data_IF_222072654942
#
_entry.id   IF_222072654942
#
_cell.length_a   1.000
_cell.length_b   1.000
_cell.length_c   1.000
_cell.angle_alpha   90.00
_cell.angle_beta   90.00
_cell.angle_gamma   90.00
#
_symmetry.space_group_name_H-M   'P 1'
#
loop_
_entity.id
_entity.type
_entity.pdbx_description
1 polymer ?
#
# COMPACT_ATOMS: atom_id res chain seq x y z
N UNK A 1 2.87 14.99 14.16
CA UNK A 1 3.44 14.37 15.41
C UNK A 1 2.78 12.56 15.98
N UNK A 2 3.61 12.24 16.13
CA UNK A 2 2.98 10.80 16.83
C UNK A 2 2.17 10.41 17.42
N UNK A 3 0.97 9.80 17.99
CA UNK A 3 -0.22 9.74 18.97
C UNK A 3 0.45 9.54 20.55
N UNK A 4 0.25 10.27 21.21
CA UNK A 4 0.45 10.22 22.57
C UNK A 4 -0.06 8.41 23.12
N UNK A 5 0.20 7.88 24.29
CA UNK A 5 0.32 6.71 24.94
C UNK A 5 -0.91 6.19 25.31
N UNK A 6 -1.95 7.59 25.65
CA UNK A 6 -3.28 7.32 25.80
C UNK A 6 -3.82 6.93 24.30
N UNK A 7 -4.06 8.10 23.88
CA UNK A 7 -4.40 7.85 22.47
C UNK A 7 -4.21 6.53 21.72
N UNK A 8 -2.88 5.69 21.40
CA UNK A 8 -2.80 4.89 21.15
C UNK A 8 -3.38 3.73 21.68
N UNK A 9 -3.65 3.68 23.47
CA UNK A 9 -4.78 2.46 23.78
C UNK A 9 -5.67 2.62 23.59
N UNK A 10 -6.58 3.71 23.43
CA UNK A 10 -7.79 3.77 23.00
C UNK A 10 -8.06 3.57 21.92
N UNK A 11 -7.30 3.64 21.03
CA UNK A 11 -7.37 3.06 19.98
C UNK A 11 -7.71 1.38 19.44
N UNK A 12 -5.91 0.96 20.34
CA UNK A 12 -6.24 -0.42 20.18
C UNK A 12 -7.55 -1.27 21.16
N UNK A 13 -8.00 -0.48 21.84
CA UNK A 13 -9.38 -0.72 22.41
C UNK A 13 -10.61 -1.19 21.43
N UNK A 14 -10.39 -0.06 20.99
CA UNK A 14 -11.37 0.05 19.74
C UNK A 14 -11.21 -0.67 18.41
N UNK A 15 -10.07 -1.39 18.33
CA UNK A 15 -9.69 -2.32 17.30
C UNK A 15 -9.76 -3.29 17.93
N UNK A 16 -9.82 -4.36 18.52
CA UNK A 16 -9.56 -4.74 18.90
C UNK A 16 -11.39 -5.28 19.38
N UNK A 17 -12.19 -4.46 19.82
CA UNK A 17 -13.81 -4.46 20.06
C UNK A 17 -14.58 -4.53 19.18
N UNK A 18 -14.12 -3.77 17.91
CA UNK A 18 -14.69 -3.43 16.74
C UNK A 18 -13.92 -3.13 15.65
N UNK A 19 -13.39 -4.56 15.51
CA UNK A 19 -12.41 -4.61 13.97
C UNK A 19 -12.77 -3.89 12.71
N UNK A 20 -14.28 -5.03 12.15
CA UNK A 20 -14.66 -4.57 11.23
C UNK A 20 -15.51 -3.54 10.47
N UNK A 21 -16.05 -2.53 11.64
CA UNK A 21 -16.67 -1.53 11.68
C UNK A 21 -15.49 -0.61 11.71
N UNK A 22 -14.33 -0.62 12.16
CA UNK A 22 -12.94 0.31 11.65
C UNK A 22 -12.38 0.29 10.96
N UNK A 23 -12.18 -1.17 9.70
CA UNK A 23 -11.82 -1.40 8.30
C UNK A 23 -12.94 -0.91 7.72
N UNK A 24 -14.47 -0.53 8.03
CA UNK A 24 -15.34 -0.49 7.33
C UNK A 24 -15.12 1.70 7.25
N UNK A 25 -14.80 1.92 8.31
CA UNK A 25 -14.31 3.05 8.68
C UNK A 25 -13.48 3.67 7.75
N UNK A 26 -12.13 2.90 7.92
CA UNK A 26 -11.23 2.74 7.27
C UNK A 26 -11.35 3.00 5.57
N UNK A 27 -12.07 2.34 5.27
CA UNK A 27 -12.47 2.07 4.01
C UNK A 27 -13.44 3.08 2.89
N UNK A 28 -13.91 3.89 3.88
CA UNK A 28 -14.89 4.59 3.35
C UNK A 28 -15.00 5.91 3.48
N UNK A 29 -13.88 5.80 4.42
CA UNK A 29 -13.38 7.53 4.98
C UNK A 29 -12.80 8.53 3.69
N UNK A 30 -13.02 9.34 3.53
CA UNK A 30 -11.67 10.05 2.93
C UNK A 30 -10.70 10.87 3.62
N UNK A 31 -9.35 10.38 3.53
CA UNK A 31 -8.10 10.83 4.50
C UNK A 31 -7.61 10.76 3.49
N UNK A 32 -5.88 11.21 3.83
CA UNK A 32 -4.66 11.34 3.35
C UNK A 32 -4.18 10.52 4.42
N UNK A 33 -2.87 9.72 4.46
CA UNK A 33 -1.93 9.27 5.76
C UNK A 33 -0.79 10.27 5.44
N UNK A 34 -0.60 11.14 6.92
CA UNK A 34 0.49 12.60 6.66
C UNK A 34 2.11 11.60 6.76
N UNK A 35 2.37 10.10 6.52
CA UNK A 35 3.60 9.85 6.38
C UNK A 35 3.58 9.30 4.76
N UNK A 36 2.88 9.66 4.07
CA UNK A 36 2.84 9.48 2.71
C UNK A 36 2.68 10.19 1.76
N UNK A 37 3.69 10.27 0.22
CA UNK A 37 4.21 11.59 -0.02
C UNK A 37 3.38 10.99 -1.78
N UNK A 38 2.66 12.35 -2.55
CA UNK A 38 2.19 12.07 -3.71
C UNK A 38 3.61 11.36 -4.59
N UNK A 39 3.75 10.86 -5.62
CA UNK A 39 4.36 10.31 -6.92
C UNK A 39 5.99 10.02 -6.52
N UNK A 40 5.36 9.42 -5.15
CA UNK A 40 6.42 8.16 -4.82
C UNK A 40 5.67 6.73 -4.84
N UNK A 41 6.54 6.13 -5.57
CA UNK A 41 6.67 4.35 -5.19
C UNK A 41 6.56 3.68 -3.83
N UNK A 42 5.83 3.29 -2.88
CA UNK A 42 6.47 2.24 -1.98
C UNK A 42 6.25 1.32 -2.44
N UNK A 43 7.78 0.23 -2.40
CA UNK A 43 8.12 -0.63 -3.12
C UNK A 43 8.32 -2.17 -2.01
N UNK A 44 7.52 -3.44 -2.22
CA UNK A 44 8.19 -4.41 -1.38
C UNK A 44 8.70 -5.47 -2.25
N UNK A 45 10.00 -5.95 -1.65
CA UNK A 45 9.87 -7.61 -2.10
C UNK A 45 9.06 -9.16 -1.47
N UNK A 46 8.81 -9.78 -2.37
CA UNK A 46 7.93 -11.13 -1.84
C UNK A 46 8.81 -11.96 -1.04
N UNK A 47 8.34 -12.54 -0.02
CA UNK A 47 9.02 -13.08 0.99
C UNK A 47 9.62 -14.70 0.23
N UNK A 48 8.53 -15.22 -0.88
CA UNK A 48 8.62 -16.51 -1.84
C UNK A 48 9.43 -16.22 -3.42
N UNK A 49 10.78 -15.98 -2.69
CA UNK A 49 12.32 -15.59 -3.96
C UNK A 49 12.58 -16.85 -3.21
N UNK A 50 12.51 -18.07 -4.66
CA UNK A 50 13.28 -18.72 -5.01
C UNK A 50 14.43 -18.41 -5.93
N UNK A 51 15.11 -17.66 -6.01
CA UNK A 51 15.71 -16.41 -6.41
C UNK A 51 15.24 -15.64 -7.89
N UNK A 52 13.57 -15.59 -7.63
CA UNK A 52 13.23 -14.54 -8.52
C UNK A 52 13.20 -13.19 -7.62
N UNK A 53 13.01 -11.94 -8.15
CA UNK A 53 12.93 -10.48 -7.67
C UNK A 53 11.20 -10.08 -8.03
N UNK A 54 10.40 -10.88 -7.40
CA UNK A 54 8.98 -10.25 -7.27
C UNK A 54 8.81 -9.44 -6.68
N UNK A 55 7.74 -8.13 -7.22
CA UNK A 55 7.96 -7.02 -6.30
C UNK A 55 6.34 -6.62 -5.76
N UNK A 56 6.01 -5.92 -5.24
CA UNK A 56 5.08 -5.18 -4.77
C UNK A 56 5.10 -3.73 -5.08
N UNK A 57 4.38 -2.54 -6.02
CA UNK A 57 4.54 -1.46 -5.90
C UNK A 57 2.88 -0.99 -5.45
N UNK A 58 3.16 0.28 -4.95
CA UNK A 58 1.98 1.28 -4.33
C UNK A 58 2.20 2.57 -4.39
N UNK A 59 1.34 3.42 -5.37
CA UNK A 59 1.90 4.62 -5.64
C UNK A 59 0.37 5.70 -5.97
N UNK A 60 0.66 7.04 -5.65
CA UNK A 60 -0.52 7.57 -5.42
C UNK A 60 -0.13 8.91 -6.65
N UNK A 61 -0.65 9.25 -7.32
CA UNK A 61 -0.69 10.96 -8.14
C UNK A 61 -1.10 11.55 -7.17
N UNK A 62 -0.95 12.98 -7.37
CA UNK A 62 -1.06 14.37 -7.05
C UNK A 62 -2.37 14.81 -7.11
N UNK A 63 -2.90 13.86 -8.50
CA UNK A 63 -5.35 13.85 -7.75
C UNK A 63 -5.40 12.77 -6.98
N UNK A 64 -4.73 12.23 -6.40
CA UNK A 64 -5.43 11.18 -5.37
C UNK A 64 -5.07 9.61 -5.62
N UNK A 65 -5.18 9.71 -6.93
CA UNK A 65 -5.78 8.31 -7.64
C UNK A 65 -4.23 7.43 -7.10
N UNK A 66 -5.00 6.12 -6.71
CA UNK A 66 -3.68 5.15 -6.25
C UNK A 66 -3.55 3.96 -7.79
N UNK A 67 -1.95 3.84 -7.76
CA UNK A 67 -1.94 2.75 -8.37
C UNK A 67 -1.40 1.41 -7.66
N UNK A 68 -1.24 0.09 -8.11
CA UNK A 68 -0.44 -1.18 -7.89
C UNK A 68 0.44 -1.69 -8.81
N UNK A 69 1.38 -1.93 -8.47
CA UNK A 69 2.24 -2.47 -9.71
C UNK A 69 2.68 -4.10 -9.13
N UNK A 70 2.09 -4.90 -9.73
CA UNK A 70 3.03 -6.42 -9.53
C UNK A 70 3.69 -6.31 -10.62
N UNK A 71 5.35 -6.85 -10.26
CA UNK A 71 6.77 -7.34 -11.00
C UNK A 71 6.73 -8.23 -10.82
N UNK A 72 6.83 -9.24 -11.64
CA UNK A 72 7.27 -10.88 -11.21
C UNK A 72 7.71 -11.06 -12.57
N UNK A 73 9.61 -11.72 -12.13
CA UNK A 73 9.86 -12.56 -12.87
C UNK A 73 9.98 -14.36 -13.43
N UNK A 74 8.62 -14.63 -12.59
CA UNK A 74 8.09 -15.69 -12.71
C UNK A 74 8.36 -16.99 -14.01
N UNK A 75 8.30 -16.16 -15.02
CA UNK A 75 8.38 -16.66 -16.19
C UNK A 75 8.77 -16.10 -17.32
N UNK A 76 9.90 -15.83 -17.59
CA UNK A 76 10.40 -15.09 -19.01
C UNK A 76 9.94 -15.10 -20.24
N UNK A 77 8.87 -16.19 -20.44
CA UNK A 77 8.41 -16.46 -21.66
C UNK A 77 7.04 -15.79 -21.94
N UNK A 78 6.45 -15.62 -20.81
CA UNK A 78 5.00 -15.29 -20.59
C UNK A 78 4.55 -13.94 -21.15
N UNK A 79 5.74 -12.74 -21.47
CA UNK A 79 5.48 -11.87 -21.95
C UNK A 79 5.11 -10.49 -21.28
N UNK A 80 4.06 -10.80 -20.67
CA UNK A 80 3.65 -9.50 -19.46
C UNK A 80 4.14 -9.81 -17.54
N UNK A 81 5.84 -9.09 -17.72
CA UNK A 81 6.27 -8.88 -16.23
C UNK A 81 6.18 -7.89 -15.71
N UNK A 82 4.99 -7.45 -15.72
CA UNK A 82 4.30 -5.76 -15.11
C UNK A 82 2.79 -5.75 -15.43
N UNK A 83 1.72 -5.93 -13.98
CA UNK A 83 0.88 -5.97 -14.16
C UNK A 83 0.64 -4.30 -12.99
N UNK A 84 -0.16 -3.44 -14.31
CA UNK A 84 -0.39 -2.23 -13.28
C UNK A 84 -1.87 -2.00 -13.43
N UNK A 85 -2.75 -1.51 -12.16
CA UNK A 85 -4.12 -1.15 -11.89
C UNK A 85 -4.34 0.23 -11.12
N UNK A 86 -4.82 1.09 -11.70
CA UNK A 86 -5.38 2.15 -11.40
C UNK A 86 -6.69 2.57 -10.41
N UNK A 87 -6.97 2.98 -9.19
CA UNK A 87 -7.76 3.23 -8.72
C UNK A 87 -8.08 4.41 -8.57
N UNK A 88 -9.33 5.44 -8.68
CA UNK A 88 -9.31 6.70 -9.20
C UNK A 88 -10.06 7.36 -8.06
N UNK A 89 -10.33 8.30 -7.50
CA UNK A 89 -11.13 9.44 -6.38
C UNK A 89 -12.37 9.56 -7.19
N UNK A 90 -13.60 9.01 -6.33
CA UNK A 90 -15.00 9.37 -7.19
C UNK A 90 -14.94 10.64 -7.63
N UNK A 91 -14.47 11.94 -7.82
CA UNK A 91 -14.46 13.25 -7.70
C UNK A 91 -14.32 13.23 -9.53
N UNK A 92 -13.68 12.95 -10.60
CA UNK A 92 -13.00 12.99 -11.75
C UNK A 92 -12.94 12.02 -12.42
N UNK A 93 -14.73 11.32 -12.81
CA UNK A 93 -14.88 10.53 -13.58
C UNK A 93 -13.96 8.64 -13.56
N UNK A 94 -14.16 7.86 -12.88
CA UNK A 94 -13.98 6.51 -12.54
C UNK A 94 -13.62 6.10 -11.07
N UNK A 95 -14.13 6.65 -10.34
CA UNK A 95 -13.70 6.10 -9.13
C UNK A 95 -15.10 5.20 -8.45
N UNK A 96 -14.86 4.01 -9.50
CA UNK A 96 -15.91 2.88 -8.97
C UNK A 96 -15.57 2.08 -7.18
N UNK A 97 -14.48 1.99 -7.23
CA UNK A 97 -13.73 1.73 -6.19
C UNK A 97 -12.83 2.02 -5.33
N UNK A 98 -13.60 2.98 -4.32
CA UNK A 98 -12.82 4.17 -3.31
C UNK A 98 -12.60 3.46 -2.47
N UNK A 99 -13.25 1.97 -1.77
CA UNK A 99 -12.84 0.98 -0.61
C UNK A 99 -11.20 0.56 -1.41
N UNK A 100 -10.97 0.20 -2.40
CA UNK A 100 -10.06 0.02 -2.71
C UNK A 100 -8.70 0.37 -3.15
N UNK A 101 -9.07 1.95 -3.30
CA UNK A 101 -8.19 3.19 -3.43
C UNK A 101 -7.60 3.69 -1.68
N UNK A 102 -8.46 3.31 -0.66
CA UNK A 102 -8.08 3.87 0.76
C UNK A 102 -7.00 2.18 1.10
N UNK A 103 -7.98 1.11 0.35
CA UNK A 103 -6.87 0.12 0.79
C UNK A 103 -5.15 0.33 0.55
N UNK A 104 -5.13 0.53 -0.49
CA UNK A 104 -4.00 1.18 -1.32
C UNK A 104 -2.75 2.39 -0.30
N UNK A 105 -3.60 3.02 0.41
CA UNK A 105 -3.25 4.19 1.03
C UNK A 105 -2.34 2.87 2.35
N UNK A 106 -3.36 2.58 2.99
CA UNK A 106 -3.20 1.59 4.15
C UNK A 106 -1.87 0.26 3.66
N UNK A 107 -2.05 -0.02 2.49
CA UNK A 107 -0.84 -1.11 2.06
C UNK A 107 0.55 -0.09 1.63
N UNK A 108 0.57 0.78 1.16
CA UNK A 108 1.64 2.18 1.09
C UNK A 108 2.44 1.86 2.27
N UNK A 109 1.08 2.60 3.41
CA UNK A 109 2.02 2.63 4.63
C UNK A 109 2.54 1.48 5.28
N UNK A 110 1.90 0.25 5.15
CA UNK A 110 2.69 -0.98 5.19
C UNK A 110 3.75 -1.14 5.28
N UNK A 111 4.23 -1.55 3.87
CA UNK A 111 5.43 -1.18 2.89
C UNK A 111 6.30 -0.46 3.56
N UNK A 112 5.97 1.35 3.76
CA UNK A 112 6.75 1.93 4.38
C UNK A 112 7.58 1.98 5.67
N UNK A 113 6.87 1.25 6.42
CA UNK A 113 7.27 0.71 7.79
C UNK A 113 7.64 -0.38 7.90
N UNK A 114 7.67 -1.25 7.09
CA UNK A 114 8.43 -2.70 6.90
C UNK A 114 9.43 -2.09 6.08
N UNK A 115 9.55 -1.46 5.74
CA UNK A 115 10.80 -0.91 4.68
C UNK A 115 12.01 -0.21 5.88
N UNK A 116 11.39 0.42 7.01
CA UNK A 116 11.98 1.31 7.89
C UNK A 116 12.32 0.24 8.90
N UNK A 117 11.67 -1.05 9.00
CA UNK A 117 11.94 -2.14 10.06
C UNK A 117 13.08 -3.07 9.96
N UNK A 118 12.80 -3.06 8.45
CA UNK A 118 13.89 -4.31 7.82
C UNK A 118 13.88 -4.23 6.36
N UNK A 119 14.59 -3.48 6.23
CA UNK A 119 15.21 -3.04 4.44
C UNK A 119 14.78 -3.92 3.66
N UNK A 120 14.75 -4.13 2.19
CA UNK A 120 15.10 -4.96 1.39
C UNK A 120 16.55 -5.30 1.56
N UNK A 121 17.28 -6.43 1.12
CA UNK A 121 17.93 -6.82 0.90
C UNK A 121 18.92 -6.40 -0.49
N UNK A 122 20.07 -5.25 -0.19
CA UNK A 122 20.43 -4.59 -1.66
C UNK A 122 20.63 -5.78 -2.69
N UNK A 123 19.96 -5.54 -4.04
CA UNK A 123 20.38 -6.46 -5.30
C UNK A 123 22.07 -6.64 -4.74
N UNK A 124 22.11 -8.16 -4.60
CA UNK A 124 23.38 -8.67 -5.15
C UNK A 124 23.81 -8.47 -6.48
N UNK A 125 24.83 -7.58 -6.93
CA UNK A 125 25.33 -7.67 -8.28
C UNK A 125 26.04 -8.39 -8.57
N UNK A 126 26.08 -9.81 -9.14
CA UNK A 126 26.89 -10.62 -9.15
C UNK A 126 26.97 -10.49 -10.73
#
# INVERSE_FOLDING_TARGET
>A
MPADKRTLNRLRKLVKRYPDELAKLLLEGHFWLSALQPNIIYRRRSDDTDGLDSTLGVSFSQDSDGWIDIISDIDPESGDRHFTHRFRVPLIGGGRSPRVRNALLVLALAIKLDNEELPDPRRRIH
#
